data_IF_454762596384
#
_entry.id   IF_454762596384
#
_cell.length_a   1.000
_cell.length_b   1.000
_cell.length_c   1.000
_cell.angle_alpha   90.00
_cell.angle_beta   90.00
_cell.angle_gamma   90.00
#
_symmetry.space_group_name_H-M   'P 1'
#
loop_
_entity.id
_entity.type
_entity.pdbx_description
1 polymer ?
#
# COMPACT_ATOMS: atom_id res chain seq x y z
N UNK A 1 31.01 7.09 -11.26
CA UNK A 1 29.98 7.89 -11.09
C UNK A 1 30.09 7.77 -9.42
N UNK A 2 30.08 8.72 -8.92
CA UNK A 2 29.45 9.48 -7.59
C UNK A 2 28.11 9.21 -8.49
N UNK A 3 27.10 8.48 -7.98
CA UNK A 3 25.50 8.39 -7.56
C UNK A 3 25.43 9.01 -6.42
N UNK A 4 25.29 9.82 -6.16
CA UNK A 4 24.45 11.19 -5.45
C UNK A 4 23.33 10.50 -4.55
N UNK A 5 23.63 9.38 -4.14
CA UNK A 5 21.76 8.88 -3.45
C UNK A 5 21.06 9.70 -2.53
N UNK A 6 21.74 10.95 -1.87
CA UNK A 6 20.97 11.62 -1.10
C UNK A 6 20.01 12.46 -1.85
N UNK A 7 20.42 13.00 -3.56
CA UNK A 7 19.41 13.39 -4.77
C UNK A 7 18.70 12.86 -4.88
N UNK A 8 18.80 11.43 -5.13
CA UNK A 8 17.66 10.55 -5.86
C UNK A 8 16.60 10.56 -4.79
N UNK A 9 17.11 10.03 -3.63
CA UNK A 9 16.55 10.44 -2.34
C UNK A 9 15.29 11.50 -2.32
N UNK A 10 16.03 12.14 -2.32
CA UNK A 10 15.16 13.69 -2.18
C UNK A 10 14.26 13.70 -3.28
N UNK A 11 14.80 13.39 -4.20
CA UNK A 11 13.65 13.24 -5.30
C UNK A 11 12.52 12.25 -5.45
N UNK A 12 12.77 11.68 -4.94
CA UNK A 12 11.23 10.37 -4.57
C UNK A 12 10.62 10.56 -3.48
N UNK A 13 11.22 11.56 -2.26
CA UNK A 13 10.22 12.09 -1.27
C UNK A 13 9.66 12.97 -2.05
N UNK A 14 10.09 13.93 -2.90
CA UNK A 14 9.26 14.90 -3.25
C UNK A 14 7.90 14.46 -4.57
N UNK A 15 8.44 13.92 -4.95
CA UNK A 15 7.36 12.89 -5.87
C UNK A 15 6.55 11.93 -4.83
N UNK A 16 6.85 11.72 -3.71
CA UNK A 16 5.91 11.00 -2.81
C UNK A 16 4.76 11.94 -1.94
N UNK A 17 5.37 13.32 -1.59
CA UNK A 17 5.11 13.98 -0.79
C UNK A 17 3.38 14.88 -1.84
N UNK A 18 4.15 15.11 -3.19
CA UNK A 18 3.21 15.35 -4.16
C UNK A 18 1.86 14.92 -4.37
N UNK A 19 2.14 13.44 -4.28
CA UNK A 19 0.87 12.48 -4.81
C UNK A 19 -0.15 12.29 -3.39
N UNK A 20 0.74 12.82 -1.65
CA UNK A 20 0.32 12.74 -0.74
C UNK A 20 -0.94 13.98 -0.69
N UNK A 21 -0.66 14.58 -0.89
CA UNK A 21 -1.01 16.01 -1.31
C UNK A 21 -2.50 16.15 -1.97
N UNK A 22 -2.12 15.69 -3.17
CA UNK A 22 -3.22 15.41 -4.28
C UNK A 22 -4.17 14.86 -3.66
N UNK A 23 -3.97 13.21 -2.93
CA UNK A 23 -5.17 12.60 -2.33
C UNK A 23 -5.52 13.28 -1.22
N UNK A 24 -4.90 13.90 -0.47
CA UNK A 24 -5.01 14.54 0.80
C UNK A 24 -6.29 15.47 0.37
N UNK A 25 -6.19 16.07 -0.55
CA UNK A 25 -6.89 17.73 -1.29
C UNK A 25 -8.04 17.12 -1.90
N UNK A 26 -8.17 16.15 -2.96
CA UNK A 26 -9.32 15.37 -3.26
C UNK A 26 -10.57 15.17 -2.41
N UNK A 27 -9.96 14.03 -1.69
CA UNK A 27 -10.47 13.67 -0.35
C UNK A 27 -10.94 14.73 0.52
N UNK A 28 -10.80 15.70 1.00
CA UNK A 28 -10.82 16.84 1.77
C UNK A 28 -12.20 17.34 0.94
N UNK A 29 -11.72 17.87 -0.51
CA UNK A 29 -12.87 18.32 -1.35
C UNK A 29 -14.31 17.83 -1.53
N UNK A 30 -14.26 16.44 -1.06
CA UNK A 30 -15.26 15.76 -1.17
C UNK A 30 -16.00 15.79 0.36
N UNK A 31 -15.25 15.36 1.24
CA UNK A 31 -15.90 15.45 2.84
C UNK A 31 -16.21 16.81 3.36
N UNK A 32 -16.09 18.03 2.55
CA UNK A 32 -16.32 19.39 2.81
C UNK A 32 -18.15 19.60 3.11
N UNK A 33 -18.15 19.77 4.29
CA UNK A 33 -19.55 19.93 4.74
C UNK A 33 -20.61 20.95 3.77
N UNK A 34 -21.63 20.91 3.34
CA UNK A 34 -22.24 21.85 2.90
C UNK A 34 -22.27 22.86 3.12
N UNK A 35 -22.76 22.81 4.83
CA UNK A 35 -22.69 24.39 5.56
C UNK A 35 -21.35 25.17 5.65
N UNK A 36 -20.21 24.79 4.89
CA UNK A 36 -18.74 25.30 4.75
C UNK A 36 -18.44 26.04 3.43
N UNK A 37 -19.09 25.13 2.43
CA UNK A 37 -19.41 25.72 1.08
C UNK A 37 -19.46 27.26 0.68
N UNK A 38 -20.29 27.92 0.98
CA UNK A 38 -20.48 29.09 0.75
C UNK A 38 -19.36 30.27 1.22
N UNK A 39 -18.89 30.21 2.59
CA UNK A 39 -17.79 30.89 2.88
C UNK A 39 -16.25 30.12 2.25
N UNK A 40 -16.31 29.11 1.85
CA UNK A 40 -14.85 28.27 1.34
C UNK A 40 -14.73 28.63 0.04
N UNK A 41 -16.17 28.82 -0.70
CA UNK A 41 -15.92 29.35 -2.38
C UNK A 41 -15.00 30.51 -2.86
N UNK A 42 -14.77 31.26 -1.81
CA UNK A 42 -13.56 32.07 -2.25
C UNK A 42 -12.38 31.88 -2.03
N UNK A 43 -12.02 30.47 -0.92
CA UNK A 43 -10.87 30.67 -0.45
C UNK A 43 -10.75 29.24 -1.28
N UNK A 44 -11.45 28.16 -1.66
CA UNK A 44 -11.28 27.09 -2.36
C UNK A 44 -10.32 27.10 -3.69
N UNK A 45 -10.98 27.91 -4.85
CA UNK A 45 -9.97 27.71 -5.68
C UNK A 45 -8.60 28.19 -5.34
N UNK A 46 -8.59 29.51 -4.60
CA UNK A 46 -6.99 29.95 -4.15
C UNK A 46 -6.10 28.89 -3.76
N UNK A 47 -6.65 28.06 -2.70
CA UNK A 47 -6.14 27.03 -2.08
C UNK A 47 -5.61 25.86 -2.94
N UNK A 48 -6.28 25.93 -3.76
CA UNK A 48 -6.43 24.49 -5.04
C UNK A 48 -5.09 25.10 -5.91
N UNK A 49 -5.14 26.05 -5.97
CA UNK A 49 -4.36 26.88 -7.02
C UNK A 49 -3.14 26.44 -6.14
N UNK A 50 -2.82 27.22 -5.05
CA UNK A 50 -1.28 27.24 -4.60
C UNK A 50 -0.99 25.44 -4.19
N UNK A 51 -2.23 24.78 -4.06
CA UNK A 51 -1.60 23.07 -3.44
C UNK A 51 -0.99 22.40 -4.90
N UNK A 52 -2.07 22.79 -6.11
CA UNK A 52 -1.45 22.14 -7.33
C UNK A 52 -0.03 22.67 -7.66
N UNK A 53 -0.15 24.28 -7.90
CA UNK A 53 1.73 24.82 -8.14
C UNK A 53 2.61 24.44 -7.20
N UNK A 54 2.18 23.73 -5.96
CA UNK A 54 3.31 23.22 -4.93
C UNK A 54 3.98 22.27 -5.56
N UNK A 55 2.46 21.11 -6.00
CA UNK A 55 2.49 19.87 -6.26
C UNK A 55 3.01 19.76 -7.25
N UNK A 56 3.28 20.24 -8.42
CA UNK A 56 3.89 20.51 -10.05
C UNK A 56 5.51 21.25 -9.28
N UNK A 57 5.72 21.78 -8.31
CA UNK A 57 6.89 22.09 -8.13
C UNK A 57 7.99 20.98 -7.65
N UNK A 58 7.21 20.07 -6.64
CA UNK A 58 7.62 19.00 -5.98
C UNK A 58 7.78 18.18 -6.83
N UNK A 59 7.24 17.90 -7.60
CA UNK A 59 7.09 16.77 -9.06
C UNK A 59 8.29 17.19 -10.10
N UNK A 60 8.34 18.59 -10.20
CA UNK A 60 9.37 18.71 -11.48
C UNK A 60 10.66 19.03 -10.83
N UNK A 61 10.69 19.30 -9.43
CA UNK A 61 12.09 19.21 -8.73
C UNK A 61 12.52 17.84 -8.50
N UNK A 62 11.39 16.78 -8.29
CA UNK A 62 12.25 15.49 -8.14
C UNK A 62 11.97 14.91 -9.64
N UNK A 63 11.78 15.16 -10.57
CA UNK A 63 11.81 14.60 -11.69
C UNK A 63 13.71 15.24 -12.27
N UNK A 64 13.62 16.15 -11.94
CA UNK A 64 15.11 17.05 -12.55
C UNK A 64 16.00 16.26 -12.19
N UNK A 65 15.35 15.64 -10.27
CA UNK A 65 16.71 14.96 -9.76
C UNK A 65 16.83 13.62 -10.15
N UNK A 66 15.45 12.98 -10.65
CA UNK A 66 15.70 11.67 -11.12
C UNK A 66 16.48 11.57 -12.46
N UNK A 67 16.08 12.61 -13.31
CA UNK A 67 16.88 12.72 -14.76
C UNK A 67 18.24 12.49 -15.08
N UNK A 68 19.09 12.60 -13.88
CA UNK A 68 20.71 13.03 -14.67
C UNK A 68 21.23 10.72 -14.63
N UNK A 69 20.83 10.65 -15.87
CA UNK A 69 21.34 8.96 -16.61
C UNK A 69 21.36 8.80 -17.52
N UNK A 70 21.37 9.46 -18.24
CA UNK A 70 21.28 8.91 -20.23
C UNK A 70 22.52 9.92 -20.86
N UNK A 71 24.12 9.72 -19.95
CA UNK A 71 25.12 10.02 -20.75
C UNK A 71 26.21 9.00 -20.18
N UNK A 72 26.13 8.22 -21.06
CA UNK A 72 27.33 6.96 -21.15
C UNK A 72 28.47 7.81 -21.39
N UNK A 73 29.54 8.15 -20.57
CA UNK A 73 30.97 8.67 -20.56
C UNK A 73 31.74 7.29 -20.88
N UNK A 74 32.21 7.21 -22.13
CA UNK A 74 33.31 6.23 -22.14
C UNK A 74 34.34 6.32 -21.90
N UNK A 75 34.90 6.00 -20.68
CA UNK A 75 35.83 6.58 -20.47
C UNK A 75 36.95 5.64 -20.69
N UNK A 76 38.37 6.05 -21.63
CA UNK A 76 39.34 5.39 -22.31
C UNK A 76 40.28 5.00 -20.86
N UNK A 77 41.59 4.04 -20.74
CA UNK A 77 41.71 3.57 -19.37
C UNK A 77 43.36 4.51 -18.95
N UNK A 78 42.91 4.12 -17.88
CA UNK A 78 44.51 5.59 -17.25
C UNK A 78 45.59 4.44 -16.80
N UNK A 79 46.74 4.99 -16.95
CA UNK A 79 48.16 4.68 -17.11
C UNK A 79 48.32 3.72 -15.49
N UNK A 80 48.97 3.03 -15.24
CA UNK A 80 49.11 2.40 -13.92
C UNK A 80 50.54 3.11 -13.18
N UNK A 81 50.77 2.32 -11.87
CA UNK A 81 52.29 2.94 -11.39
C UNK A 81 53.12 1.65 -11.27
N UNK A 82 54.37 1.50 -11.70
CA UNK A 82 54.76 -0.03 -11.65
C UNK A 82 56.11 0.30 -10.73
N UNK A 83 56.05 -0.85 -9.74
CA UNK A 83 56.52 -0.37 -8.54
C UNK A 83 58.12 -1.95 -8.74
N UNK A 84 59.40 -1.37 -8.83
CA UNK A 84 60.51 -2.31 -9.13
C UNK A 84 61.04 -2.53 -7.75
N UNK A 85 61.52 -3.92 -7.69
CA UNK A 85 61.69 -4.67 -6.55
C UNK A 85 63.08 -5.42 -6.87
N UNK A 86 63.92 -5.73 -6.50
CA UNK A 86 65.15 -6.20 -6.30
C UNK A 86 65.71 -7.09 -4.69
N UNK A 87 65.83 -8.15 -4.42
CA UNK A 87 66.01 -9.13 -3.26
C UNK A 87 65.39 -8.57 -2.27
N UNK A 88 63.79 -8.36 -3.29
CA UNK A 88 63.17 -8.10 -1.84
C UNK A 88 62.58 -6.74 -1.49
N UNK A 89 63.42 -6.13 -1.00
CA UNK A 89 63.27 -4.50 -0.96
C UNK A 89 62.80 -3.46 -2.38
N UNK A 90 61.81 -2.62 -1.94
CA UNK A 90 61.52 -1.63 -3.00
C UNK A 90 62.41 -0.18 -3.34
N UNK A 91 63.08 -0.40 -4.56
CA UNK A 91 64.14 0.50 -4.89
C UNK A 91 63.48 2.02 -5.77
N UNK A 92 62.24 1.94 -5.79
CA UNK A 92 61.48 2.94 -6.38
C UNK A 92 60.07 2.73 -7.48
N UNK A 93 59.50 3.56 -7.96
CA UNK A 93 58.34 3.69 -8.80
C UNK A 93 58.97 4.86 -10.27
N UNK A 94 57.93 3.72 -11.31
CA UNK A 94 58.05 4.63 -12.24
C UNK A 94 56.78 4.41 -13.11
N UNK A 95 56.25 5.52 -14.02
CA UNK A 95 54.82 5.11 -14.81
C UNK A 95 55.19 4.39 -15.91
N UNK A 96 54.13 3.51 -16.39
CA UNK A 96 54.81 2.80 -17.23
C UNK A 96 53.70 1.34 -17.35
N UNK A 97 53.09 1.03 -18.76
CA UNK A 97 52.27 0.13 -18.71
C UNK A 97 53.14 -1.44 -18.50
N UNK A 98 52.98 -2.30 -17.83
CA UNK A 98 53.42 -3.66 -17.57
C UNK A 98 52.28 -4.34 -18.06
N UNK A 99 52.79 -5.43 -18.92
CA UNK A 99 51.62 -6.75 -18.52
C UNK A 99 51.53 -7.95 -17.49
N UNK A 100 52.56 -7.98 -16.55
CA UNK A 100 53.29 -9.23 -15.73
C UNK A 100 53.22 -8.66 -14.08
N UNK A 101 52.99 -7.68 -13.37
CA UNK A 101 52.72 -7.72 -12.01
C UNK A 101 51.36 -7.77 -11.78
N UNK A 102 50.38 -8.28 -10.42
CA UNK A 102 49.19 -7.57 -10.16
C UNK A 102 49.28 -6.77 -9.20
N UNK A 103 49.02 -5.30 -9.05
CA UNK A 103 48.84 -4.38 -8.10
C UNK A 103 47.66 -3.97 -8.73
N UNK A 104 46.68 -3.59 -6.93
CA UNK A 104 45.57 -3.19 -6.56
C UNK A 104 44.28 -3.28 -7.19
N UNK A 105 43.49 -4.20 -6.20
CA UNK A 105 42.32 -5.02 -5.61
C UNK A 105 42.15 -4.67 -4.31
N UNK A 106 42.45 -4.52 -2.98
CA UNK A 106 41.91 -4.23 -1.77
C UNK A 106 41.48 -2.96 -1.58
N UNK A 107 42.37 -1.55 -2.25
CA UNK A 107 41.24 -0.19 -1.81
C UNK A 107 39.70 -0.25 -2.79
N UNK A 108 39.93 -1.30 -3.78
CA UNK A 108 38.25 -1.17 -5.13
C UNK A 108 37.85 -1.83 -4.49
N UNK A 109 37.91 -3.49 -3.62
CA UNK A 109 37.22 -4.64 -3.13
C UNK A 109 36.36 -3.44 -1.80
N UNK A 110 37.21 -3.03 -0.90
CA UNK A 110 36.69 -2.49 -0.10
C UNK A 110 35.27 -0.99 -0.32
N UNK A 111 35.74 -0.59 -1.25
CA UNK A 111 34.93 0.21 -2.54
C UNK A 111 33.37 0.04 -2.69
N UNK A 112 33.65 -1.14 -3.57
CA UNK A 112 32.43 -1.77 -4.33
C UNK A 112 32.06 -2.16 -3.08
N UNK A 113 32.28 -3.13 -1.71
CA UNK A 113 31.55 -3.74 -0.97
C UNK A 113 30.75 -2.60 -0.05
N UNK A 114 31.79 -1.22 0.26
CA UNK A 114 30.87 -0.62 0.46
C UNK A 114 29.66 0.30 -0.07
N UNK A 115 30.08 0.53 -1.42
CA UNK A 115 28.89 0.21 -2.60
C UNK A 115 27.57 -0.32 -2.87
N UNK A 116 28.30 -1.55 -2.44
CA UNK A 116 26.92 -3.23 -2.40
C UNK A 116 26.31 -2.96 -1.15
N UNK A 117 26.70 -2.74 -0.16
CA UNK A 117 25.48 -2.36 0.80
C UNK A 117 25.03 -0.97 0.95
N UNK A 118 25.36 0.04 -0.07
CA UNK A 118 24.47 1.12 0.29
C UNK A 118 23.61 0.68 -0.69
N UNK A 119 23.36 0.40 -1.58
CA UNK A 119 22.78 -0.22 -2.92
C UNK A 119 21.63 -1.15 -2.18
N UNK A 120 21.98 -2.21 -1.28
CA UNK A 120 20.68 -2.93 -0.58
C UNK A 120 19.88 -2.27 0.25
N UNK A 121 20.30 -0.74 1.45
CA UNK A 121 20.20 -0.24 2.28
C UNK A 121 18.94 0.68 1.42
N UNK A 122 19.22 1.13 0.43
CA UNK A 122 18.56 1.92 -0.86
C UNK A 122 17.09 1.06 -1.08
N UNK A 123 16.98 -0.27 -1.19
CA UNK A 123 16.08 -0.98 -2.16
C UNK A 123 15.28 -1.15 -0.55
N UNK A 124 15.59 -1.26 0.68
CA UNK A 124 14.92 -1.57 1.56
C UNK A 124 14.21 -0.09 1.90
N UNK A 125 14.58 0.55 2.23
CA UNK A 125 14.28 2.07 2.49
C UNK A 125 12.74 2.40 1.35
N UNK A 126 12.92 1.86 0.02
CA UNK A 126 12.37 2.00 -0.84
C UNK A 126 10.87 1.21 -0.70
N UNK A 127 11.17 0.13 -0.14
CA UNK A 127 9.79 -0.84 0.05
C UNK A 127 9.23 -0.27 1.03
N UNK A 128 10.01 0.20 2.36
CA UNK A 128 9.40 1.17 3.59
C UNK A 128 8.40 1.79 3.32
N UNK A 129 9.24 2.64 2.37
CA UNK A 129 8.40 3.82 2.15
C UNK A 129 7.08 3.54 1.49
N UNK A 130 7.52 2.59 0.57
CA UNK A 130 5.96 2.14 -0.45
C UNK A 130 4.94 1.29 0.50
N UNK A 131 5.72 0.91 1.76
CA UNK A 131 4.57 0.09 2.38
C UNK A 131 3.80 1.67 3.50
N UNK A 132 4.94 2.13 3.50
CA UNK A 132 4.14 3.50 4.95
C UNK A 132 3.34 3.78 3.84
N UNK A 133 3.30 4.54 2.34
CA UNK A 133 2.51 5.06 1.45
C UNK A 133 0.78 4.10 1.43
N UNK A 134 0.73 2.94 1.45
CA UNK A 134 -0.38 2.04 1.83
C UNK A 134 -0.76 2.52 2.84
N UNK A 135 0.07 2.06 3.68
CA UNK A 135 -0.78 1.93 5.20
C UNK A 135 -1.18 2.91 5.02
N UNK A 136 -0.77 4.31 5.17
CA UNK A 136 -1.35 5.53 4.99
C UNK A 136 -2.40 5.89 4.42
N UNK A 137 -2.43 5.83 3.15
CA UNK A 137 -3.88 4.94 2.22
C UNK A 137 -4.54 4.52 2.63
N UNK A 138 -5.04 3.45 3.22
CA UNK A 138 -5.79 2.45 3.75
C UNK A 138 -6.43 3.41 4.81
N UNK A 139 -5.37 4.01 5.98
CA UNK A 139 -5.81 4.54 7.49
C UNK A 139 -6.72 5.81 6.50
N UNK A 140 -6.37 6.34 5.74
CA UNK A 140 -7.41 7.53 5.46
C UNK A 140 -8.75 7.05 4.96
N UNK A 141 -8.74 5.82 4.00
CA UNK A 141 -9.66 5.60 3.45
C UNK A 141 -10.52 4.55 4.61
N UNK A 142 -9.66 4.18 5.85
CA UNK A 142 -10.32 3.49 6.89
C UNK A 142 -10.91 4.82 7.66
N UNK A 143 -10.53 5.71 7.67
CA UNK A 143 -11.69 6.59 8.81
C UNK A 143 -12.13 7.78 8.03
N UNK A 144 -12.10 8.12 6.57
CA UNK A 144 -13.01 8.49 5.84
C UNK A 144 -14.74 7.60 5.77
N UNK A 145 -14.53 6.22 5.77
CA UNK A 145 -16.01 5.53 5.85
C UNK A 145 -16.02 5.27 7.88
N UNK A 146 -15.18 5.42 8.30
CA UNK A 146 -15.73 5.41 9.90
C UNK A 146 -15.65 3.95 10.39
N UNK A 147 -14.97 3.27 9.60
CA UNK A 147 -14.47 1.80 9.95
C UNK A 147 -13.15 1.36 8.98
N UNK A 148 -12.64 0.21 10.73
CA UNK A 148 -11.54 -0.50 9.54
C UNK A 148 -11.75 -1.16 8.83
N UNK A 149 -12.91 -1.73 8.63
CA UNK A 149 -13.07 -2.84 7.31
C UNK A 149 -13.98 -1.89 6.69
N UNK A 150 -13.51 -0.84 5.37
CA UNK A 150 -14.57 -0.02 4.53
C UNK A 150 -14.50 -0.52 3.24
N UNK A 151 -13.94 -1.94 3.12
CA UNK A 151 -13.87 -2.71 2.29
C UNK A 151 -14.30 -4.06 2.43
N UNK A 152 -15.30 -5.13 1.76
CA UNK A 152 -15.72 -6.36 2.04
C UNK A 152 -16.37 -6.97 1.03
N UNK A 153 -16.36 -8.73 0.37
CA UNK A 153 -16.02 -9.14 -0.63
C UNK A 153 -17.28 -9.96 -0.24
N UNK A 154 -18.29 -10.30 -0.67
CA UNK A 154 -19.44 -11.35 -0.04
C UNK A 154 -18.85 -12.82 -0.65
N UNK A 155 -18.94 -13.41 0.50
CA UNK A 155 -19.01 -14.87 0.11
C UNK A 155 -19.64 -16.12 0.10
N UNK A 156 -20.94 -15.65 1.10
CA UNK A 156 -22.07 -16.09 0.87
C UNK A 156 -23.59 -15.90 -0.38
N UNK A 157 -24.18 -16.63 -0.59
CA UNK A 157 -25.54 -16.88 -0.90
C UNK A 157 -26.68 -15.76 -1.04
N UNK A 158 -26.86 -15.78 1.14
CA UNK A 158 -27.77 -15.64 1.46
C UNK A 158 -28.08 -14.22 1.49
N UNK A 159 -27.43 -13.16 0.56
CA UNK A 159 -28.01 -11.78 0.37
C UNK A 159 -28.68 -11.50 -1.02
N UNK A 160 -28.63 -12.89 -2.02
CA UNK A 160 -29.67 -13.01 -2.95
C UNK A 160 -30.80 -12.30 -3.31
N UNK A 161 -31.29 -11.22 -4.31
CA UNK A 161 -30.93 -10.89 -5.36
C UNK A 161 -29.75 -9.78 -4.71
N UNK A 162 -29.97 -9.17 -3.66
CA UNK A 162 -29.51 -7.94 -3.59
C UNK A 162 -28.06 -7.72 -3.31
N UNK A 163 -27.04 -8.63 -2.90
CA UNK A 163 -25.72 -8.73 -3.16
C UNK A 163 -25.71 -10.76 -3.97
N UNK A 164 -24.80 -10.65 -4.73
CA UNK A 164 -24.15 -11.27 -5.13
C UNK A 164 -22.78 -11.88 -4.69
N UNK A 165 -22.38 -13.37 -4.63
CA UNK A 165 -21.16 -13.88 -4.53
C UNK A 165 -20.16 -13.42 -5.04
N UNK A 166 -18.68 -12.89 -4.63
CA UNK A 166 -18.09 -11.73 -5.23
C UNK A 166 -18.17 -10.50 -5.65
N UNK A 167 -19.03 -9.75 -4.96
CA UNK A 167 -19.35 -8.70 -5.34
C UNK A 167 -18.18 -7.78 -4.08
N UNK A 168 -17.75 -6.52 -4.80
CA UNK A 168 -17.11 -5.59 -3.92
C UNK A 168 -18.11 -4.75 -2.92
N UNK A 169 -18.01 -5.00 -1.80
CA UNK A 169 -19.29 -4.18 -0.84
C UNK A 169 -18.03 -2.92 -0.13
N UNK A 170 -18.67 -2.36 -0.10
CA UNK A 170 -17.84 -0.44 0.46
C UNK A 170 -19.20 -0.83 1.80
N UNK A 171 -18.47 -0.36 2.83
CA UNK A 171 -19.11 -0.19 4.57
C UNK A 171 -18.98 0.98 5.22
N UNK A 172 -19.88 1.74 5.46
CA UNK A 172 -19.59 3.18 6.76
C UNK A 172 -19.61 2.81 8.21
N UNK A 173 -19.10 2.96 8.54
CA UNK A 173 -19.07 2.97 10.15
C UNK A 173 -20.33 3.83 10.77
N UNK A 174 -21.75 3.68 11.26
CA UNK A 174 -22.46 4.29 11.45
C UNK A 174 -22.62 3.93 13.19
N UNK A 175 -22.99 5.24 13.94
CA UNK A 175 -23.74 5.27 14.91
C UNK A 175 -24.81 4.18 14.97
N UNK A 176 -25.25 2.90 16.37
CA UNK A 176 -26.09 2.30 16.02
C UNK A 176 -27.58 2.63 16.29
N UNK A 177 -27.91 3.80 16.89
CA UNK A 177 -28.82 4.46 17.03
C UNK A 177 -29.65 5.23 15.82
N UNK A 178 -28.85 5.28 14.50
CA UNK A 178 -28.91 5.74 12.88
C UNK A 178 -29.41 4.78 12.28
N UNK A 179 -29.38 3.51 12.17
CA UNK A 179 -29.52 2.82 11.67
C UNK A 179 -30.97 1.99 12.22
N UNK A 180 -31.00 2.03 10.93
CA UNK A 180 -32.85 1.53 10.77
C UNK A 180 -33.08 -0.02 10.12
N UNK A 181 -34.47 0.03 10.39
CA UNK A 181 -34.99 -0.87 9.87
C UNK A 181 -35.19 -0.98 7.84
N UNK A 182 -34.78 -1.79 7.39
CA UNK A 182 -34.41 -2.30 5.75
C UNK A 182 -32.52 -1.82 5.62
N UNK A 183 -31.67 -1.40 6.37
CA UNK A 183 -30.60 -1.29 5.92
C UNK A 183 -30.10 -2.53 6.24
N UNK A 184 -28.51 -2.75 4.90
CA UNK A 184 -27.66 -3.89 5.10
C UNK A 184 -26.79 -3.53 6.10
N UNK A 185 -26.53 -4.24 7.35
CA UNK A 185 -25.51 -4.14 8.34
C UNK A 185 -24.44 -5.24 7.80
N UNK A 186 -22.83 -5.04 7.70
CA UNK A 186 -22.17 -6.33 8.33
C UNK A 186 -21.92 -6.09 9.86
N UNK A 187 -21.61 -7.19 10.72
CA UNK A 187 -21.34 -7.13 12.05
C UNK A 187 -20.91 -8.82 11.93
N UNK A 188 -20.25 -8.97 13.32
CA UNK A 188 -19.43 -10.19 14.33
C UNK A 188 -20.78 -11.01 14.51
N UNK A 189 -20.57 -11.95 14.37
CA UNK A 189 -21.54 -13.18 14.82
C UNK A 189 -21.67 -12.98 16.52
N UNK A 190 -22.39 -13.00 17.08
CA UNK A 190 -22.08 -13.42 18.78
C UNK A 190 -22.14 -14.85 19.25
N UNK A 191 -21.46 -14.97 20.31
CA UNK A 191 -21.50 -16.21 21.05
C UNK A 191 -22.49 -16.43 21.00
N UNK A 192 -23.07 -18.00 21.25
CA UNK A 192 -21.83 -19.52 20.44
C UNK A 192 -22.07 -19.33 19.26
N UNK A 193 -22.78 -18.90 18.77
CA UNK A 193 -22.95 -18.96 17.18
C UNK A 193 -22.00 -18.36 16.42
N UNK A 194 -21.20 -17.78 16.79
CA UNK A 194 -19.72 -17.48 16.03
C UNK A 194 -18.56 -18.87 16.30
N UNK A 195 -18.87 -19.53 16.97
CA UNK A 195 -18.40 -20.87 16.55
C UNK A 195 -18.80 -21.75 15.42
N UNK A 196 -20.03 -21.43 15.05
CA UNK A 196 -20.28 -23.11 13.76
C UNK A 196 -20.36 -21.84 12.44
N UNK A 197 -20.65 -20.37 12.81
CA UNK A 197 -20.87 -19.71 11.78
C UNK A 197 -19.80 -18.56 11.67
N UNK A 198 -19.08 -18.58 10.56
CA UNK A 198 -18.33 -17.65 9.67
C UNK A 198 -18.24 -16.14 9.87
N UNK A 199 -17.77 -15.53 10.31
CA UNK A 199 -17.78 -13.85 10.93
C UNK A 199 -16.45 -13.44 9.56
N UNK A 200 -16.57 -11.87 9.64
CA UNK A 200 -18.31 -11.52 9.41
C UNK A 200 -19.42 -11.70 8.51
N UNK A 201 -20.83 -11.64 8.88
CA UNK A 201 -21.81 -11.97 8.36
C UNK A 201 -22.71 -10.46 7.80
N UNK A 202 -22.95 -10.03 6.96
CA UNK A 202 -23.65 -9.24 6.31
C UNK A 202 -25.12 -9.79 5.76
N UNK A 203 -26.44 -9.06 6.81
CA UNK A 203 -27.55 -9.09 6.77
C UNK A 203 -28.34 -7.77 6.85
N UNK A 204 -29.88 -8.13 6.37
CA UNK A 204 -30.87 -7.19 6.08
C UNK A 204 -31.37 -6.55 7.28
N UNK A 205 -31.45 -5.55 8.40
CA UNK A 205 -32.30 -5.09 9.79
C UNK A 205 -33.38 -5.31 9.37
N UNK A 206 -33.91 -6.47 9.84
CA UNK A 206 -35.38 -6.65 9.74
C UNK A 206 -36.65 -5.98 11.11
N UNK A 207 -35.84 -6.04 12.42
CA UNK A 207 -36.31 -4.71 13.31
C UNK A 207 -35.07 -4.22 14.23
N UNK A 208 -35.76 -3.19 14.71
CA UNK A 208 -34.72 -2.41 15.88
C UNK A 208 -35.57 -2.12 17.01
N UNK A 209 -34.32 -2.73 18.64
CA UNK A 209 -35.35 -2.83 19.29
C UNK A 209 -34.46 -2.22 20.39
N UNK A 210 -34.72 -1.19 21.50
CA UNK A 210 -33.75 -0.75 22.27
C UNK A 210 -34.47 -0.97 23.45
N UNK A 211 -33.64 -1.72 24.44
CA UNK A 211 -33.71 -2.16 26.02
C UNK A 211 -32.27 -1.35 26.69
N UNK A 212 -32.99 -0.95 27.74
CA UNK A 212 -31.47 -0.33 28.93
C UNK A 212 -30.31 0.33 28.22
N UNK A 213 -31.28 1.55 27.06
CA UNK A 213 -30.43 2.73 26.42
C UNK A 213 -29.24 2.02 25.43
N UNK A 214 -29.37 0.75 25.19
CA UNK A 214 -28.96 -0.25 24.38
C UNK A 214 -29.69 -0.59 22.89
N UNK A 215 -29.24 -0.31 21.74
CA UNK A 215 -29.94 -0.17 20.52
C UNK A 215 -29.55 -2.11 20.25
N UNK A 216 -30.16 -2.72 19.94
CA UNK A 216 -30.48 -4.27 19.45
C UNK A 216 -31.15 -4.33 18.13
N UNK A 217 -30.66 -4.88 17.23
CA UNK A 217 -31.11 -5.47 15.77
C UNK A 217 -31.49 -7.01 15.90
N UNK A 218 -32.73 -7.16 14.57
CA UNK A 218 -32.83 -8.60 14.59
C UNK A 218 -32.57 -8.39 12.78
N UNK A 219 -31.68 -9.65 12.32
CA UNK A 219 -31.50 -9.40 10.78
C UNK A 219 -31.82 -10.54 10.23
N UNK A 220 -32.31 -10.40 8.93
CA UNK A 220 -32.58 -11.33 7.73
C UNK A 220 -31.37 -11.46 6.48
N UNK A 221 -30.98 -12.33 6.06
CA UNK A 221 -30.23 -12.39 4.78
C UNK A 221 -31.57 -12.45 3.88
N UNK A 222 -31.63 -11.49 2.77
CA UNK A 222 -32.49 -11.63 1.67
C UNK A 222 -33.31 -13.31 0.84
N UNK A 223 -32.31 -14.07 0.69
CA UNK A 223 -32.58 -15.37 0.41
C UNK A 223 -33.15 -16.21 1.68
N UNK A 224 -32.98 -16.01 3.06
CA UNK A 224 -32.95 -16.59 3.60
C UNK A 224 -34.56 -16.93 3.81
N UNK A 225 -35.30 -18.11 4.16
CA UNK A 225 -36.85 -17.96 4.72
C UNK A 225 -37.12 -17.59 5.83
N UNK A 226 -36.12 -17.55 6.97
CA UNK A 226 -36.49 -17.33 8.75
C UNK A 226 -35.85 -15.99 8.45
N UNK A 227 -35.55 -15.07 9.86
CA UNK A 227 -34.72 -14.39 10.86
C UNK A 227 -33.27 -15.54 11.44
N UNK A 228 -32.63 -14.58 11.44
CA UNK A 228 -31.18 -15.02 11.98
C UNK A 228 -31.94 -15.49 13.89
N UNK A 229 -31.32 -16.57 13.93
CA UNK A 229 -31.58 -17.21 15.27
C UNK A 229 -30.65 -15.95 17.03
N UNK A 230 -29.96 -15.25 16.26
CA UNK A 230 -29.51 -14.16 16.83
C UNK A 230 -30.03 -12.43 17.21
N UNK A 231 -29.53 -11.87 18.38
CA UNK A 231 -30.00 -10.58 18.37
C UNK A 231 -28.14 -9.85 18.29
N UNK A 232 -28.77 -9.05 17.46
CA UNK A 232 -26.94 -7.93 17.34
C UNK A 232 -27.10 -6.61 18.23
N UNK A 233 -26.08 -6.64 19.16
CA UNK A 233 -25.62 -5.08 19.44
C UNK A 233 -25.61 -4.27 18.85
N UNK A 234 -25.51 -3.08 18.95
CA UNK A 234 -24.76 -1.77 18.22
C UNK A 234 -23.59 -2.18 18.16
N UNK A 235 -22.82 -2.65 19.22
CA UNK A 235 -20.89 -2.32 19.60
C UNK A 235 -21.03 -3.87 18.82
N UNK A 236 -21.66 -4.81 18.08
CA UNK A 236 -21.62 -5.63 17.48
C UNK A 236 -21.35 -6.02 15.87
N UNK A 237 -21.84 -4.50 15.36
CA UNK A 237 -22.22 -3.87 14.24
C UNK A 237 -20.72 -3.28 13.46
N UNK A 238 -20.27 -3.58 12.52
CA UNK A 238 -18.91 -3.21 11.95
C UNK A 238 -19.23 -1.62 10.72
N UNK A 239 -20.43 -2.03 10.60
CA UNK A 239 -20.92 -0.76 9.52
C UNK A 239 -22.16 -1.24 8.48
N UNK A 240 -22.50 0.23 7.78
CA UNK A 240 -23.63 -0.17 7.55
C UNK A 240 -23.45 -0.24 5.42
N UNK A 241 -24.12 -1.15 4.60
CA UNK A 241 -23.35 -1.16 3.29
C UNK A 241 -23.94 -0.23 2.84
N UNK A 242 -22.70 0.80 1.90
CA UNK A 242 -23.18 2.16 0.84
C UNK A 242 -23.46 1.91 0.30
N UNK A 243 -22.41 0.92 -0.86
CA UNK A 243 -22.05 0.79 -1.80
C UNK A 243 -21.83 -0.42 -2.44
N UNK A 244 -22.35 -1.22 -3.51
CA UNK A 244 -21.95 -2.33 -4.14
C UNK A 244 -20.85 -2.47 -5.28
N UNK A 245 -20.09 -3.09 -5.64
CA UNK A 245 -19.25 -2.82 -7.39
C UNK A 245 -19.42 -4.77 -7.52
N UNK A 246 -20.31 -5.01 -8.67
CA UNK A 246 -20.47 -6.23 -9.17
C UNK A 246 -19.30 -6.59 -9.36
N UNK A 247 -19.07 -8.51 -9.02
CA UNK A 247 -17.79 -8.96 -9.80
C UNK A 247 -16.50 -8.75 -9.00
N UNK A 248 -16.25 -7.21 -8.57
CA UNK A 248 -14.67 -6.92 -8.41
C UNK A 248 -14.14 -7.29 -7.47
N UNK A 249 -15.11 -8.36 -6.40
CA UNK A 249 -14.48 -9.10 -5.86
C UNK A 249 -13.83 -10.45 -5.59
N UNK A 250 -14.30 -10.73 -6.82
CA UNK A 250 -14.26 -12.27 -7.52
C UNK A 250 -12.32 -12.80 -7.12
N UNK A 251 -11.72 -12.16 -7.09
CA UNK A 251 -10.18 -12.15 -7.36
C UNK A 251 -9.82 -12.79 -5.45
N UNK A 252 -10.44 -12.39 -5.11
CA UNK A 252 -10.11 -11.87 -3.57
C UNK A 252 -11.11 -13.03 -3.15
N UNK A 253 -12.56 -13.42 -3.46
CA UNK A 253 -13.00 -14.60 -3.34
C UNK A 253 -12.46 -16.11 -3.82
N UNK A 254 -11.96 -15.94 -4.40
CA UNK A 254 -11.38 -17.36 -4.96
C UNK A 254 -10.21 -17.30 -4.66
N UNK A 255 -9.04 -16.21 -4.16
CA UNK A 255 -8.19 -16.71 -3.56
C UNK A 255 -8.34 -17.18 -1.92
N UNK A 256 -9.81 -16.74 -1.15
CA UNK A 256 -9.89 -17.34 0.06
C UNK A 256 -10.60 -18.56 0.05
N UNK A 257 -11.55 -19.37 -1.34
CA UNK A 257 -12.39 -20.20 -0.80
C UNK A 257 -11.31 -21.50 -1.54
N UNK A 258 -10.41 -21.23 -2.20
CA UNK A 258 -10.38 -22.50 -3.01
C UNK A 258 -8.54 -22.22 -2.39
N UNK A 259 -8.02 -23.00 -1.08
CA UNK A 259 -6.63 -23.17 -0.89
C UNK A 259 -5.56 -23.52 -1.69
N UNK A 260 -5.98 -24.37 -3.16
CA UNK A 260 -5.04 -24.59 -3.54
C UNK A 260 -4.58 -23.64 -4.71
N UNK A 261 -5.50 -22.78 -5.03
CA UNK A 261 -4.99 -21.03 -6.03
C UNK A 261 -4.22 -20.31 -5.05
N UNK A 262 -5.00 -20.11 -3.66
CA UNK A 262 -3.79 -19.10 -2.81
C UNK A 262 -2.29 -20.08 -2.85
N UNK A 263 -2.45 -21.60 -2.89
CA UNK A 263 -0.89 -22.19 -2.66
C UNK A 263 -0.24 -21.93 -3.33
N UNK A 264 -0.57 -21.98 -4.90
CA UNK A 264 0.01 -21.89 -6.00
C UNK A 264 0.44 -20.59 -6.38
N UNK A 265 -0.14 -19.47 -5.53
CA UNK A 265 0.05 -17.82 -5.33
C UNK A 265 1.59 -17.71 -5.16
N UNK A 266 1.34 -18.26 -3.80
CA UNK A 266 2.59 -18.02 -3.24
C UNK A 266 3.77 -18.65 -3.25
N UNK A 267 3.57 -20.07 -3.78
CA UNK A 267 4.77 -21.20 -4.67
C UNK A 267 5.43 -20.29 -5.93
N UNK A 268 4.58 -19.50 -6.43
CA UNK A 268 4.99 -18.72 -7.72
C UNK A 268 5.83 -17.45 -7.08
N UNK A 269 4.97 -17.38 -6.08
CA UNK A 269 5.88 -15.85 -5.51
C UNK A 269 7.50 -16.62 -4.87
N UNK A 270 7.45 -17.24 -4.19
CA UNK A 270 8.58 -18.02 -3.28
C UNK A 270 9.53 -18.43 -5.11
N UNK A 271 9.35 -18.77 -5.88
CA UNK A 271 10.23 -19.39 -6.67
C UNK A 271 10.36 -17.85 -7.59
N UNK A 272 9.79 -17.21 -7.59
CA UNK A 272 10.04 -15.71 -8.57
C UNK A 272 11.11 -14.79 -7.04
N UNK A 273 11.05 -14.87 -5.93
CA UNK A 273 11.52 -14.63 -4.69
C UNK A 273 12.81 -15.52 -4.74
N UNK A 274 13.09 -16.87 -4.69
CA UNK A 274 14.60 -17.19 -5.18
C UNK A 274 15.19 -17.03 -6.21
N UNK A 275 14.21 -17.17 -7.89
CA UNK A 275 15.23 -16.32 -8.60
C UNK A 275 15.81 -15.02 -8.89
N UNK A 276 14.67 -14.63 -8.25
CA UNK A 276 15.65 -13.03 -8.06
C UNK A 276 16.84 -12.62 -7.01
N UNK A 277 16.93 -14.00 -6.31
CA UNK A 277 18.15 -13.71 -5.45
C UNK A 277 19.18 -14.53 -6.05
N UNK A 278 18.94 -15.21 -6.59
CA UNK A 278 20.01 -16.41 -7.07
C UNK A 278 20.20 -15.46 -8.52
N UNK A 279 20.01 -14.29 -8.91
CA UNK A 279 20.34 -13.90 -9.92
C UNK A 279 21.17 -12.52 -9.95
N UNK A 280 20.62 -12.29 -8.88
CA UNK A 280 21.43 -10.98 -7.83
C UNK A 280 22.22 -11.45 -7.34
N UNK A 281 23.02 -12.63 -6.97
CA UNK A 281 24.36 -13.54 -6.98
C UNK A 281 25.36 -13.62 -7.99
N UNK A 282 25.01 -13.46 -9.14
CA UNK A 282 25.65 -13.77 -9.86
C UNK A 282 26.05 -12.78 -10.88
N UNK A 283 25.79 -11.42 -10.67
CA UNK A 283 26.29 -9.99 -11.19
C UNK A 283 26.95 -9.49 -10.12
#
# INVERSE_FOLDING_TARGET
>A
MSFNSSRWFFGLLCVSSAVGIILFWTVFMRLLPERLRPEASTVLPVASGVIGVACCALIGLGMVILLPSLKVKHRVPSEGLILLRDGGRVKGFKHGVSETVPRVSVKLARKKASEARRFERLIYIKYAVILLVVLEAYLAVAYAFKTFTPVMVVCSGSMRPTLNVGDLVLVEGVDAWNIRKGDIIAFNVPQPYARSTPSPVMHRVVEVCVENDRVYFKTKGDANASEDSWTITGESVIGRLLYKVPYLGYPVYVLKTNPYVFATVIALFAVWLVYSIVKGRRG
#
